data_IF_963061811680
#
_entry.id   IF_963061811680
#
_cell.length_a   1.000
_cell.length_b   1.000
_cell.length_c   1.000
_cell.angle_alpha   90.00
_cell.angle_beta   90.00
_cell.angle_gamma   90.00
#
_symmetry.space_group_name_H-M   'P 1'
#
loop_
_entity.id
_entity.type
_entity.pdbx_description
1 polymer ?
#
# COMPACT_ATOMS: atom_id res chain seq x y z
N UNK A 1 -22.71 -28.68 -58.75
CA UNK A 1 -24.40 -29.19 -58.83
C UNK A 1 -24.23 -28.99 -56.91
N UNK A 2 -24.94 -27.90 -56.94
CA UNK A 2 -25.89 -27.69 -55.45
C UNK A 2 -25.17 -27.73 -54.46
N UNK A 3 -24.88 -26.33 -53.80
CA UNK A 3 -25.88 -25.76 -52.76
C UNK A 3 -26.84 -26.35 -52.01
N UNK A 4 -26.63 -25.82 -50.81
CA UNK A 4 -27.31 -25.62 -49.59
C UNK A 4 -27.12 -25.45 -48.33
N UNK A 5 -26.96 -23.93 -48.16
CA UNK A 5 -27.67 -22.96 -47.42
C UNK A 5 -27.82 -23.38 -45.78
N UNK A 6 -27.38 -22.38 -45.29
CA UNK A 6 -27.33 -21.81 -44.29
C UNK A 6 -28.68 -22.17 -42.99
N UNK A 7 -28.95 -22.26 -41.87
CA UNK A 7 -29.40 -22.47 -40.95
C UNK A 7 -28.97 -21.43 -39.80
N UNK A 8 -29.18 -20.37 -39.53
CA UNK A 8 -28.46 -19.59 -38.26
C UNK A 8 -29.85 -20.06 -37.36
N UNK A 9 -29.37 -20.68 -36.39
CA UNK A 9 -30.21 -20.73 -34.89
C UNK A 9 -29.71 -20.17 -33.98
N UNK A 10 -29.75 -18.83 -34.14
CA UNK A 10 -30.00 -17.63 -32.51
C UNK A 10 -30.27 -18.45 -31.74
N UNK A 11 -29.85 -18.78 -30.80
CA UNK A 11 -30.33 -19.12 -29.02
C UNK A 11 -29.29 -18.34 -28.27
N UNK A 12 -29.67 -17.39 -27.69
CA UNK A 12 -29.11 -16.56 -26.68
C UNK A 12 -28.68 -17.40 -25.68
N UNK A 13 -27.32 -17.50 -25.37
CA UNK A 13 -26.54 -18.18 -24.37
C UNK A 13 -26.89 -17.34 -23.49
N UNK A 14 -27.54 -17.80 -22.28
CA UNK A 14 -28.27 -16.73 -20.86
C UNK A 14 -26.52 -16.80 -20.18
N UNK A 15 -25.81 -15.77 -19.88
CA UNK A 15 -24.85 -15.87 -19.13
C UNK A 15 -25.81 -16.14 -17.72
N UNK A 16 -25.85 -17.32 -17.08
CA UNK A 16 -26.42 -17.30 -15.89
C UNK A 16 -25.14 -16.36 -14.88
N UNK A 17 -25.88 -15.62 -15.08
CA UNK A 17 -25.10 -14.73 -13.17
C UNK A 17 -25.42 -15.60 -12.25
N UNK A 18 -24.44 -16.64 -11.46
CA UNK A 18 -24.58 -17.64 -10.55
C UNK A 18 -25.58 -16.68 -9.55
N UNK A 19 -26.89 -16.45 -9.32
CA UNK A 19 -27.30 -15.76 -8.35
C UNK A 19 -27.03 -16.71 -6.95
N UNK A 20 -26.16 -15.93 -6.16
CA UNK A 20 -25.37 -16.88 -5.33
C UNK A 20 -26.83 -16.38 -4.15
N UNK A 21 -28.02 -17.60 -3.23
CA UNK A 21 -28.69 -17.31 -2.15
C UNK A 21 -28.13 -16.42 -1.52
N UNK A 22 -28.99 -15.83 -1.19
CA UNK A 22 -28.76 -15.27 0.04
C UNK A 22 -28.03 -15.35 1.09
N UNK A 23 -27.40 -15.26 2.12
CA UNK A 23 -27.15 -16.25 3.28
C UNK A 23 -27.96 -16.38 3.97
N UNK A 24 -28.28 -17.77 5.20
CA UNK A 24 -29.16 -17.69 6.13
C UNK A 24 -28.82 -16.54 7.53
N UNK A 25 -30.53 -16.36 7.69
CA UNK A 25 -30.60 -15.68 8.97
C UNK A 25 -29.47 -15.81 10.26
N UNK A 26 -29.33 -17.45 10.00
CA UNK A 26 -28.30 -18.09 11.28
C UNK A 26 -27.07 -17.27 11.14
N UNK A 27 -26.48 -16.97 9.89
CA UNK A 27 -25.55 -16.57 9.63
C UNK A 27 -25.05 -15.40 10.07
N UNK A 28 -25.92 -14.58 9.48
CA UNK A 28 -26.10 -13.32 9.84
C UNK A 28 -25.59 -13.02 11.43
N UNK A 29 -26.44 -13.67 11.99
CA UNK A 29 -26.41 -13.69 13.41
C UNK A 29 -25.38 -14.20 14.31
N UNK A 30 -24.77 -14.91 13.16
CA UNK A 30 -23.35 -15.48 14.25
C UNK A 30 -22.10 -14.64 13.75
N UNK A 31 -22.16 -13.92 12.79
CA UNK A 31 -21.05 -13.22 12.13
C UNK A 31 -21.07 -11.70 13.08
N UNK A 32 -22.76 -11.29 13.43
CA UNK A 32 -22.76 -9.95 14.54
C UNK A 32 -22.16 -10.35 15.73
N UNK A 33 -22.56 -11.12 16.09
CA UNK A 33 -22.31 -11.96 17.71
C UNK A 33 -20.75 -12.26 17.67
N UNK A 34 -20.34 -12.80 16.86
CA UNK A 34 -18.53 -12.69 16.80
C UNK A 34 -17.93 -11.06 17.08
N UNK A 35 -18.68 -10.37 15.89
CA UNK A 35 -18.27 -8.72 15.86
C UNK A 35 -18.18 -8.16 17.24
N UNK A 36 -19.38 -8.51 17.75
CA UNK A 36 -20.16 -7.99 19.65
C UNK A 36 -18.89 -8.45 20.53
N UNK A 37 -18.17 -10.13 20.68
CA UNK A 37 -17.60 -10.74 21.14
C UNK A 37 -15.58 -9.92 20.61
N UNK A 38 -15.86 -9.36 19.75
CA UNK A 38 -14.41 -8.65 19.40
C UNK A 38 -14.43 -7.42 19.91
N UNK A 39 -15.49 -6.71 19.75
CA UNK A 39 -15.39 -5.40 20.12
C UNK A 39 -15.93 -4.25 18.97
N UNK A 40 -16.80 -3.28 18.84
CA UNK A 40 -17.68 -2.70 17.57
C UNK A 40 -16.47 -1.49 16.84
N UNK A 41 -15.54 -1.34 17.99
CA UNK A 41 -14.65 0.00 18.24
C UNK A 41 -13.54 -0.80 17.42
N UNK A 42 -13.19 -1.63 17.46
CA UNK A 42 -12.42 -2.61 16.02
C UNK A 42 -12.87 -2.96 15.24
N UNK A 43 -13.87 -2.60 14.58
CA UNK A 43 -14.74 -2.88 13.06
C UNK A 43 -14.15 -1.25 12.15
N UNK A 44 -13.42 -1.81 11.24
CA UNK A 44 -13.33 -0.43 10.37
C UNK A 44 -14.03 -0.37 9.34
N UNK A 45 -14.73 -1.58 8.48
CA UNK A 45 -14.98 -1.72 7.30
C UNK A 45 -15.96 -2.90 7.47
N UNK A 46 -17.30 -2.86 7.11
CA UNK A 46 -18.18 -4.41 6.66
C UNK A 46 -18.86 -4.19 5.56
N UNK A 47 -18.67 -5.17 4.72
CA UNK A 47 -19.08 -5.45 3.34
C UNK A 47 -21.20 -5.27 3.98
N UNK A 48 -21.77 -5.38 2.83
CA UNK A 48 -22.90 -5.32 2.98
C UNK A 48 -23.66 -6.78 3.22
N UNK A 49 -22.98 -7.41 2.25
CA UNK A 49 -23.03 -9.00 1.70
C UNK A 49 -22.47 -10.23 3.33
N UNK A 50 -21.62 -9.36 4.20
CA UNK A 50 -20.50 -10.05 4.77
C UNK A 50 -19.43 -10.74 4.49
N UNK A 51 -19.32 -10.45 3.39
CA UNK A 51 -18.08 -11.25 2.87
C UNK A 51 -16.62 -10.85 3.17
N UNK A 52 -16.81 -9.95 3.46
CA UNK A 52 -15.41 -8.89 3.90
C UNK A 52 -15.88 -8.22 4.99
N UNK A 53 -14.69 -8.20 5.94
CA UNK A 53 -14.47 -7.34 7.33
C UNK A 53 -13.16 -6.71 7.48
N UNK A 54 -12.84 -5.43 7.90
CA UNK A 54 -11.43 -4.74 7.80
C UNK A 54 -12.22 -4.62 9.65
N UNK A 55 -10.59 -5.12 10.42
CA UNK A 55 -10.11 -4.48 11.52
C UNK A 55 -9.20 -3.81 12.28
N UNK A 56 -9.08 -3.14 12.94
CA UNK A 56 -7.84 -2.03 13.30
C UNK A 56 -7.67 -2.73 14.37
N UNK A 57 -6.14 -3.06 14.49
CA UNK A 57 -5.26 -3.72 15.47
C UNK A 57 -4.24 -2.88 15.72
N UNK A 58 -4.00 -2.59 17.14
CA UNK A 58 -3.00 -2.28 17.62
C UNK A 58 -1.86 -3.18 17.93
N UNK A 59 -0.91 -2.92 17.72
CA UNK A 59 0.73 -3.96 18.03
C UNK A 59 1.26 -3.10 19.45
N UNK A 60 1.96 -4.25 19.98
CA UNK A 60 2.30 -3.64 21.68
C UNK A 60 3.33 -2.23 21.61
N UNK A 61 3.73 -1.63 20.06
CA UNK A 61 3.80 0.15 20.35
C UNK A 61 3.11 0.83 19.99
N UNK A 62 1.80 0.50 20.06
CA UNK A 62 0.70 1.21 19.83
C UNK A 62 0.39 1.67 18.20
N UNK A 63 1.34 1.00 17.05
CA UNK A 63 1.25 1.20 15.93
C UNK A 63 -0.20 0.23 15.41
N UNK A 64 -1.09 1.38 14.54
CA UNK A 64 -1.93 0.83 13.90
C UNK A 64 -1.91 -0.12 12.56
N UNK A 65 -2.71 -1.01 12.57
CA UNK A 65 -2.82 -2.21 11.24
C UNK A 65 -3.94 -2.46 11.49
N UNK A 66 -4.17 -2.44 9.98
CA UNK A 66 -5.67 -3.23 9.17
C UNK A 66 -5.48 -4.32 8.74
N UNK A 67 -6.33 -5.18 9.09
CA UNK A 67 -7.05 -6.80 8.98
C UNK A 67 -8.31 -6.82 8.23
N UNK A 68 -7.69 -7.03 6.92
CA UNK A 68 -8.98 -7.56 5.84
C UNK A 68 -9.19 -9.17 6.15
N UNK A 69 -10.73 -9.83 6.51
CA UNK A 69 -11.24 -10.86 6.92
C UNK A 69 -12.02 -10.87 5.77
N UNK A 70 -11.64 -11.98 4.96
CA UNK A 70 -12.43 -12.35 3.60
C UNK A 70 -13.36 -13.78 4.70
N UNK A 71 -14.73 -13.91 4.55
CA UNK A 71 -15.41 -14.73 5.01
C UNK A 71 -15.84 -15.76 3.48
N UNK A 72 -15.64 -16.91 3.90
CA UNK A 72 -15.99 -17.71 2.57
C UNK A 72 -17.60 -18.71 2.97
N UNK A 73 -18.09 -18.56 1.53
CA UNK A 73 -19.24 -19.30 1.45
C UNK A 73 -19.51 -20.27 2.76
N UNK A 74 -18.82 -21.34 2.92
CA UNK A 74 -18.47 -22.16 4.23
C UNK A 74 -18.36 -21.88 5.47
N UNK A 75 -17.99 -20.56 5.74
CA UNK A 75 -17.63 -20.57 7.29
C UNK A 75 -18.70 -21.34 8.36
N UNK A 76 -18.21 -21.30 9.76
CA UNK A 76 -16.78 -21.01 9.99
C UNK A 76 -16.30 -22.84 8.97
N UNK A 77 -17.13 -23.76 8.33
CA UNK A 77 -16.67 -24.79 8.44
C UNK A 77 -15.22 -24.70 7.19
N UNK A 78 -15.27 -23.68 6.80
CA UNK A 78 -14.10 -23.48 6.05
C UNK A 78 -13.31 -22.29 6.53
N UNK A 79 -11.96 -22.24 6.33
CA UNK A 79 -11.62 -20.98 7.37
C UNK A 79 -11.21 -19.58 6.41
N UNK A 80 -11.50 -18.81 7.17
CA UNK A 80 -11.57 -16.92 6.49
C UNK A 80 -10.10 -17.46 5.55
N UNK A 81 -9.81 -15.88 5.10
CA UNK A 81 -8.30 -15.68 4.61
C UNK A 81 -8.18 -14.27 4.82
N UNK A 82 -7.25 -13.95 5.29
CA UNK A 82 -6.50 -12.24 5.90
C UNK A 82 -5.92 -11.90 5.14
N UNK A 83 -5.59 -10.55 5.18
CA UNK A 83 -4.65 -9.87 4.58
C UNK A 83 -4.53 -8.81 4.94
N UNK A 84 -2.97 -7.89 5.28
CA UNK A 84 -3.18 -6.73 5.75
C UNK A 84 -1.20 -6.37 5.53
N UNK A 85 -1.05 -4.84 5.64
CA UNK A 85 0.17 -4.82 5.40
C UNK A 85 1.06 -5.45 6.64
N UNK A 86 1.73 -6.64 6.06
CA UNK A 86 2.57 -7.35 6.51
C UNK A 86 3.45 -8.18 5.97
N UNK A 87 4.60 -8.16 6.09
CA UNK A 87 6.08 -7.97 5.22
C UNK A 87 5.67 -10.22 5.31
N UNK A 88 4.87 -10.81 5.08
CA UNK A 88 4.07 -12.09 5.24
C UNK A 88 2.96 -12.34 5.40
N UNK A 89 2.45 -13.31 5.19
CA UNK A 89 0.96 -13.79 5.97
C UNK A 89 1.11 -14.23 6.95
N UNK A 90 -0.23 -14.18 7.79
CA UNK A 90 0.13 -14.80 8.74
C UNK A 90 -0.56 -16.37 8.50
N UNK A 91 0.11 -17.19 8.90
CA UNK A 91 -0.57 -18.67 8.71
C UNK A 91 -1.68 -19.13 9.88
N UNK A 92 -3.16 -18.84 9.76
CA UNK A 92 -3.89 -19.04 10.30
C UNK A 92 -4.29 -20.52 10.82
N UNK A 93 -4.45 -20.86 12.32
CA UNK A 93 -4.67 -22.25 12.33
C UNK A 93 -6.08 -22.35 12.96
N UNK A 94 -6.74 -23.02 11.61
CA UNK A 94 -8.45 -23.05 11.44
C UNK A 94 -8.95 -24.39 12.24
N UNK A 95 -10.15 -24.40 13.03
CA UNK A 95 -10.95 -25.52 13.20
C UNK A 95 -12.37 -25.21 13.10
N UNK A 96 -13.02 -26.14 12.94
CA UNK A 96 -14.61 -25.78 12.84
C UNK A 96 -15.33 -25.81 14.18
N UNK A 97 -14.48 -24.68 15.25
CA UNK A 97 -14.86 -24.29 16.27
C UNK A 97 -14.85 -22.97 16.41
N UNK A 98 -13.36 -22.45 15.36
CA UNK A 98 -12.72 -21.52 15.39
C UNK A 98 -13.79 -20.32 15.48
N UNK A 99 -13.92 -19.13 15.30
CA UNK A 99 -14.58 -17.87 15.47
C UNK A 99 -13.52 -16.63 14.98
N UNK A 100 -14.25 -15.53 14.58
CA UNK A 100 -13.61 -14.64 14.23
C UNK A 100 -12.02 -13.97 15.43
N UNK A 101 -12.76 -14.32 16.51
CA UNK A 101 -12.15 -13.57 17.21
C UNK A 101 -10.14 -14.52 17.89
N UNK A 102 -11.04 -16.21 17.33
CA UNK A 102 -9.34 -16.37 17.14
C UNK A 102 -8.42 -16.20 15.83
N UNK A 103 -9.31 -15.23 15.26
CA UNK A 103 -8.44 -14.91 14.00
C UNK A 103 -7.45 -13.00 14.43
N UNK A 104 -8.11 -12.70 15.36
CA UNK A 104 -7.87 -11.50 16.11
C UNK A 104 -6.57 -11.93 16.83
N UNK A 105 -6.74 -12.96 18.15
CA UNK A 105 -5.41 -13.53 18.60
C UNK A 105 -4.54 -13.85 17.92
N UNK A 106 -4.80 -14.69 16.97
CA UNK A 106 -3.33 -15.19 16.23
C UNK A 106 -2.58 -14.23 15.43
N UNK A 107 -3.86 -13.16 14.38
CA UNK A 107 -3.05 -11.64 14.48
C UNK A 107 -1.72 -10.78 15.38
N UNK A 108 -2.73 -11.43 16.29
CA UNK A 108 -1.87 -9.84 17.82
C UNK A 108 -0.63 -10.54 17.91
N UNK A 109 -0.36 -11.95 17.54
CA UNK A 109 0.89 -13.02 18.34
C UNK A 109 1.59 -13.05 16.82
N UNK A 110 1.27 -12.66 15.94
CA UNK A 110 1.84 -12.58 14.39
C UNK A 110 2.10 -11.05 14.37
N UNK A 111 1.54 -10.02 14.42
CA UNK A 111 2.15 -8.77 15.01
C UNK A 111 3.53 -8.91 15.97
N UNK A 112 3.29 -9.08 16.93
CA UNK A 112 4.35 -9.15 18.49
C UNK A 112 5.97 -10.18 17.67
N UNK A 113 5.34 -10.88 16.87
CA UNK A 113 7.09 -11.65 16.14
C UNK A 113 7.30 -10.38 15.11
N UNK A 114 7.12 -9.44 14.78
CA UNK A 114 7.21 -8.38 13.54
C UNK A 114 7.86 -7.73 14.39
N UNK A 115 7.73 -7.30 15.70
CA UNK A 115 8.46 -6.13 16.45
C UNK A 115 9.68 -5.54 16.00
N UNK A 116 10.36 -6.90 16.52
CA UNK A 116 12.05 -6.76 15.53
C UNK A 116 12.11 -6.17 14.44
N UNK A 117 11.75 -6.72 13.54
CA UNK A 117 11.73 -5.98 12.19
C UNK A 117 11.28 -4.58 12.00
N UNK A 118 9.42 -3.99 12.25
CA UNK A 118 9.54 -3.04 12.34
C UNK A 118 10.99 -1.71 12.94
N UNK A 119 11.07 -2.22 14.34
CA UNK A 119 12.47 -1.64 14.81
C UNK A 119 13.01 -1.05 14.13
N UNK A 120 13.72 -2.17 13.15
CA UNK A 120 15.09 -2.12 12.45
C UNK A 120 15.14 -1.13 11.30
N UNK A 121 13.65 -1.57 10.55
CA UNK A 121 13.32 -0.46 9.83
C UNK A 121 13.43 0.92 10.16
N UNK A 122 13.08 1.06 11.77
CA UNK A 122 12.47 2.19 12.05
C UNK A 122 13.87 3.22 12.61
N UNK A 123 14.79 1.99 12.54
CA UNK A 123 16.32 2.61 12.85
C UNK A 123 17.43 3.09 11.56
N UNK A 124 16.56 2.31 10.74
CA UNK A 124 16.96 2.49 9.06
C UNK A 124 17.03 3.61 9.01
N UNK A 125 15.28 4.09 9.18
CA UNK A 125 15.08 5.07 8.28
C UNK A 125 14.66 6.46 9.08
N UNK A 126 15.10 6.66 10.79
CA UNK A 126 15.36 7.40 11.52
C UNK A 126 16.83 8.13 11.15
N UNK A 127 18.08 7.00 10.79
CA UNK A 127 19.29 7.51 10.87
C UNK A 127 20.53 7.58 9.33
N UNK A 128 19.33 6.85 8.56
CA UNK A 128 19.83 6.73 7.19
C UNK A 128 19.26 7.65 6.20
N UNK A 129 19.61 8.23 5.03
CA UNK A 129 19.30 8.68 3.88
C UNK A 129 18.57 7.68 3.46
N UNK A 130 17.06 7.22 3.42
CA UNK A 130 16.57 6.07 2.55
C UNK A 130 15.61 7.28 1.49
N UNK A 131 15.25 6.95 0.60
CA UNK A 131 14.89 7.27 -0.68
C UNK A 131 14.23 6.38 -1.08
N UNK A 132 14.12 5.05 -1.16
CA UNK A 132 12.43 4.10 -1.22
C UNK A 132 12.64 3.17 -0.36
N UNK A 133 11.10 3.03 0.24
CA UNK A 133 10.24 3.04 -0.23
C UNK A 133 9.81 4.51 0.35
N UNK A 134 8.88 5.51 -1.06
CA UNK A 134 8.64 7.05 -0.19
C UNK A 134 7.68 7.42 0.33
N UNK A 135 6.44 5.97 0.43
CA UNK A 135 5.60 5.68 1.46
C UNK A 135 6.05 4.54 2.69
N UNK A 136 5.45 5.07 3.75
CA UNK A 136 5.53 4.28 5.03
C UNK A 136 4.71 2.72 5.00
N UNK A 137 5.31 1.60 4.71
CA UNK A 137 4.57 0.39 4.35
C UNK A 137 5.01 -0.24 5.12
N UNK A 138 3.83 -0.92 6.20
CA UNK A 138 4.63 -2.12 7.27
C UNK A 138 5.02 -3.76 6.43
N UNK A 139 4.85 -3.71 5.28
CA UNK A 139 5.07 -5.29 4.54
C UNK A 139 6.66 -4.69 3.63
N UNK A 140 7.47 -3.49 3.59
CA UNK A 140 7.94 -3.06 3.18
C UNK A 140 9.33 -3.81 3.33
N UNK A 141 9.56 -4.72 3.06
CA UNK A 141 11.27 -5.65 3.81
C UNK A 141 12.16 -4.86 2.79
N UNK A 142 12.21 -3.82 2.13
CA UNK A 142 13.48 -3.31 1.43
C UNK A 142 13.96 -2.06 1.89
N UNK A 143 14.82 -1.57 1.68
CA UNK A 143 15.20 0.25 2.00
C UNK A 143 16.64 0.23 0.97
N UNK A 144 16.17 0.85 0.05
CA UNK A 144 17.16 1.82 -1.05
C UNK A 144 17.16 3.29 -0.17
N UNK A 145 19.03 3.01 0.17
CA UNK A 145 19.65 4.17 0.84
C UNK A 145 20.71 4.85 -0.56
N UNK A 146 20.76 6.29 0.22
CA UNK A 146 21.83 7.33 -0.71
C UNK A 146 23.28 6.95 0.03
N UNK A 147 24.45 6.84 -0.37
CA UNK A 147 25.56 5.97 -0.23
C UNK A 147 26.52 7.75 -0.76
N UNK A 148 25.83 8.84 -0.80
CA UNK A 148 26.73 9.84 -2.15
C UNK A 148 27.02 9.40 -3.19
N UNK A 149 27.80 10.51 -3.71
CA UNK A 149 28.80 10.58 -4.92
C UNK A 149 27.57 9.99 -6.18
N UNK A 150 26.33 9.86 -6.01
CA UNK A 150 25.46 9.51 -7.36
C UNK A 150 25.45 7.43 -6.60
N UNK A 151 25.91 7.44 -5.82
CA UNK A 151 25.97 5.93 -5.44
C UNK A 151 25.04 5.71 -4.23
N UNK A 152 24.01 4.43 -4.34
CA UNK A 152 22.75 3.94 -3.79
C UNK A 152 23.12 2.26 -3.57
N UNK A 153 22.32 2.23 -2.18
CA UNK A 153 22.34 0.76 -1.76
C UNK A 153 20.60 0.21 -1.71
N UNK A 154 20.29 -1.01 -2.02
CA UNK A 154 18.72 -1.28 -1.69
C UNK A 154 19.48 -2.83 -1.25
N UNK A 155 19.17 -2.72 0.14
CA UNK A 155 19.47 -3.96 1.26
C UNK A 155 17.57 -4.40 1.26
N UNK A 156 17.61 -5.60 1.12
CA UNK A 156 16.91 -6.83 1.33
C UNK A 156 16.63 -7.27 2.78
N UNK A 157 15.48 -6.76 3.80
CA UNK A 157 15.97 -7.09 5.26
C UNK A 157 14.74 -8.34 5.31
N UNK A 158 15.48 -9.38 5.91
CA UNK A 158 15.06 -10.46 6.14
C UNK A 158 13.98 -10.43 7.45
N UNK A 159 12.41 -10.20 7.54
CA UNK A 159 11.55 -9.93 8.45
C UNK A 159 11.78 -11.16 9.26
N UNK A 160 11.97 -12.34 9.31
CA UNK A 160 12.00 -13.26 10.18
C UNK A 160 12.95 -13.42 10.67
N UNK A 161 14.30 -12.92 10.12
CA UNK A 161 15.48 -12.75 10.93
C UNK A 161 16.26 -11.24 10.77
N UNK A 162 15.55 -10.53 10.81
CA UNK A 162 15.63 -8.92 10.73
C UNK A 162 17.17 -8.70 11.10
N UNK A 163 17.67 -9.12 11.96
CA UNK A 163 19.59 -8.55 12.34
C UNK A 163 20.38 -9.27 11.91
N UNK A 164 20.02 -10.25 10.79
CA UNK A 164 20.92 -10.93 10.02
C UNK A 164 21.78 -10.34 8.81
N UNK A 165 22.82 -10.24 8.35
CA UNK A 165 23.06 -9.48 7.31
C UNK A 165 22.37 -9.67 5.93
N UNK A 166 21.78 -8.32 5.86
CA UNK A 166 21.02 -7.96 4.48
C UNK A 166 21.50 -8.74 3.25
N UNK A 167 20.86 -8.93 2.09
CA UNK A 167 20.66 -8.92 1.03
C UNK A 167 20.98 -7.33 0.41
N UNK A 168 22.22 -6.91 -0.88
CA UNK A 168 22.18 -6.24 -1.30
C UNK A 168 22.23 -5.62 -2.51
N UNK A 169 22.32 -4.66 -3.07
CA UNK A 169 22.47 -4.39 -4.62
C UNK A 169 22.92 -2.68 -5.08
N UNK A 170 24.19 -2.45 -5.75
CA UNK A 170 24.78 -1.68 -5.36
C UNK A 170 24.09 -0.68 -7.17
N UNK A 171 24.11 0.54 -6.72
CA UNK A 171 23.71 1.14 -7.91
C UNK A 171 24.29 2.55 -8.33
N UNK A 172 24.80 3.02 -9.26
CA UNK A 172 25.42 4.31 -9.80
C UNK A 172 26.83 3.99 -10.52
N UNK A 173 28.06 4.79 -10.83
CA UNK A 173 28.88 4.51 -11.25
C UNK A 173 29.67 3.40 -11.38
N UNK A 174 30.38 2.56 -12.06
CA UNK A 174 30.32 0.74 -11.98
C UNK A 174 32.02 1.47 -11.07
N UNK A 175 33.38 1.98 -11.47
CA UNK A 175 34.14 1.89 -10.90
C UNK A 175 33.78 2.21 -9.22
N UNK A 176 32.91 2.88 -8.34
CA UNK A 176 32.30 3.79 -7.36
C UNK A 176 31.95 1.97 -6.57
N UNK A 177 30.92 1.32 -7.81
CA UNK A 177 30.12 0.44 -7.03
C UNK A 177 30.73 -1.06 -6.89
N UNK A 178 31.89 -1.37 -7.91
CA UNK A 178 32.93 -2.43 -7.68
C UNK A 178 33.20 -2.36 -6.46
N UNK A 179 33.94 -0.98 -6.36
CA UNK A 179 34.56 -1.15 -4.70
C UNK A 179 34.01 -1.56 -3.16
N UNK A 180 32.75 -0.65 -3.41
CA UNK A 180 31.85 -1.14 -2.50
C UNK A 180 31.02 -2.38 -2.42
N UNK A 181 31.20 -3.37 -3.83
CA UNK A 181 30.79 -4.73 -3.67
C UNK A 181 31.63 -5.50 -2.92
N UNK A 182 33.18 -5.21 -3.14
CA UNK A 182 34.77 -5.63 -3.25
C UNK A 182 34.50 -5.44 -1.22
N UNK A 183 34.73 -4.18 -0.69
CA UNK A 183 34.72 -3.95 0.69
C UNK A 183 33.46 -4.70 0.93
N UNK A 184 32.35 -4.81 0.87
CA UNK A 184 30.81 -5.53 1.33
C UNK A 184 31.30 -7.01 1.09
N UNK A 185 32.04 -7.67 0.39
CA UNK A 185 32.31 -8.99 0.49
C UNK A 185 33.54 -9.70 1.31
N UNK A 186 34.34 -8.74 1.86
CA UNK A 186 35.50 -8.73 2.43
C UNK A 186 35.15 -8.98 3.71
N UNK A 187 34.38 -7.77 4.14
CA UNK A 187 34.20 -7.30 5.73
C UNK A 187 32.81 -7.99 6.23
N UNK A 188 32.02 -8.97 5.23
CA UNK A 188 30.31 -9.47 5.63
C UNK A 188 30.92 -10.33 6.68
N UNK A 189 32.08 -10.75 6.98
CA UNK A 189 31.85 -11.82 8.41
C UNK A 189 31.99 -10.67 9.58
N UNK A 190 32.54 -9.79 9.78
CA UNK A 190 32.44 -8.50 10.63
C UNK A 190 31.18 -8.21 10.95
N UNK A 191 29.84 -8.62 10.27
CA UNK A 191 28.39 -8.19 10.96
C UNK A 191 28.36 -8.54 12.02
N UNK A 192 27.74 -7.94 12.89
CA UNK A 192 27.44 -8.55 14.13
C UNK A 192 25.60 -7.91 14.52
N UNK A 193 24.87 -8.73 14.74
CA UNK A 193 23.64 -8.69 15.01
C UNK A 193 23.19 -8.26 16.02
N UNK A 194 23.95 -7.60 17.30
CA UNK A 194 23.40 -6.93 18.24
C UNK A 194 23.71 -5.43 18.19
N UNK A 195 24.43 -5.12 16.91
CA UNK A 195 24.81 -3.77 16.76
C UNK A 195 24.01 -2.55 15.89
N UNK A 196 24.00 -1.69 15.98
CA UNK A 196 22.61 -1.18 15.90
C UNK A 196 22.93 -0.82 13.73
N UNK A 197 21.86 -0.90 13.26
CA UNK A 197 22.09 -1.12 11.49
C UNK A 197 23.25 -0.24 11.12
N UNK A 198 23.10 0.56 11.36
CA UNK A 198 23.83 2.04 10.44
C UNK A 198 25.36 1.74 10.77
N UNK A 199 26.00 1.56 11.97
CA UNK A 199 27.18 0.97 12.59
C UNK A 199 27.71 -0.29 11.73
N UNK A 200 27.39 -1.15 11.62
CA UNK A 200 27.37 -2.27 10.75
C UNK A 200 27.14 -1.66 9.47
N UNK A 201 26.95 -1.49 8.84
CA UNK A 201 26.70 -0.73 7.08
C UNK A 201 28.28 0.24 6.98
N UNK A 202 28.16 0.81 8.18
CA UNK A 202 29.47 1.81 7.89
C UNK A 202 31.17 1.16 8.13
N UNK A 203 31.09 0.08 9.11
CA UNK A 203 32.05 -1.09 8.99
C UNK A 203 31.70 -1.72 7.82
N UNK A 204 31.07 -2.35 7.29
CA UNK A 204 31.15 -3.30 6.46
C UNK A 204 31.51 -2.88 5.06
N UNK A 205 30.83 -1.26 4.39
CA UNK A 205 30.97 -0.38 3.70
C UNK A 205 32.50 0.22 3.36
N UNK A 206 32.98 1.30 4.59
CA UNK A 206 34.49 1.68 5.00
C UNK A 206 34.26 2.66 4.82
N UNK A 207 32.71 3.22 4.84
CA UNK A 207 32.57 4.63 4.22
C UNK A 207 31.79 5.15 5.83
N UNK A 208 31.60 6.29 5.88
CA UNK A 208 30.52 6.82 6.49
C UNK A 208 28.86 7.28 6.00
N UNK A 209 28.32 6.96 6.81
CA UNK A 209 26.98 7.24 5.81
C UNK A 209 26.19 8.87 5.64
N UNK A 210 26.26 8.91 4.45
CA UNK A 210 24.76 10.08 4.79
C UNK A 210 24.06 10.13 5.89
N UNK A 211 23.43 10.88 6.82
CA UNK A 211 22.29 11.09 7.47
C UNK A 211 21.10 11.52 6.57
N UNK A 212 20.02 11.50 7.26
CA UNK A 212 18.98 11.86 6.72
C UNK A 212 18.81 13.86 6.07
N UNK A 213 18.63 13.82 5.05
CA UNK A 213 18.58 15.36 5.12
C UNK A 213 17.76 16.23 6.10
N UNK A 214 18.68 17.42 6.62
CA UNK A 214 17.73 18.03 7.73
C UNK A 214 16.73 19.23 7.57
N UNK A 215 16.54 19.00 6.51
CA UNK A 215 15.79 19.81 5.35
C UNK A 215 14.88 18.63 4.17
N UNK A 216 14.14 17.91 4.29
CA UNK A 216 12.93 17.13 3.87
C UNK A 216 11.95 17.53 4.38
N UNK A 217 11.53 18.61 4.55
CA UNK A 217 10.82 19.83 5.05
C UNK A 217 10.22 20.27 3.48
N UNK A 218 8.78 20.21 2.62
CA UNK A 218 8.28 20.61 2.24
C UNK A 218 8.69 20.72 0.73
N UNK A 219 9.60 20.20 0.44
CA UNK A 219 10.17 21.24 -1.42
C UNK A 219 10.12 20.08 -2.61
N UNK A 220 9.62 19.00 -2.28
CA UNK A 220 9.64 18.23 -3.87
C UNK A 220 8.50 17.59 -3.81
N UNK A 221 7.48 17.47 -2.50
CA UNK A 221 6.41 16.87 -3.10
C UNK A 221 4.98 18.33 -3.28
N UNK A 222 4.97 17.97 -4.89
CA UNK A 222 3.79 19.53 -4.94
C UNK A 222 2.43 19.09 -3.96
N UNK A 223 2.01 19.97 -3.16
CA UNK A 223 0.80 19.54 -2.61
C UNK A 223 0.04 20.24 -3.55
N UNK A 224 -1.29 19.35 -3.63
CA UNK A 224 -2.85 19.83 -4.34
C UNK A 224 -2.91 20.71 -3.89
N UNK A 225 -3.51 21.86 -4.72
CA UNK A 225 -3.95 22.90 -4.59
C UNK A 225 -5.33 23.02 -4.21
N UNK A 226 -5.80 22.38 -3.95
CA UNK A 226 -7.46 21.74 -3.62
C UNK A 226 -7.67 21.64 -2.31
N UNK A 227 -6.98 20.03 -1.64
CA UNK A 227 -6.92 19.49 -0.72
C UNK A 227 -5.69 19.66 0.20
N UNK A 228 -4.58 20.13 -0.19
CA UNK A 228 -3.54 20.61 0.27
C UNK A 228 -2.84 19.43 0.75
N UNK A 229 -3.10 18.40 0.40
CA UNK A 229 -2.14 16.54 1.07
C UNK A 229 -1.69 16.42 -0.09
N UNK A 230 -0.61 15.76 0.24
CA UNK A 230 0.46 15.01 -1.37
C UNK A 230 0.19 13.72 -1.35
N UNK A 231 -0.60 13.15 -0.66
CA UNK A 231 -1.83 11.91 -1.47
C UNK A 231 -3.08 12.13 -0.58
N UNK A 232 -3.82 11.13 -1.52
CA UNK A 232 -5.27 11.02 -0.80
C UNK A 232 -5.26 10.06 -0.33
N UNK A 233 -5.81 10.28 0.78
CA UNK A 233 -5.85 9.09 1.81
C UNK A 233 -6.47 7.61 1.20
N UNK A 234 -6.05 6.80 1.98
CA UNK A 234 -6.59 5.24 1.47
C UNK A 234 -7.65 5.06 1.65
N UNK A 235 -8.91 5.47 1.03
CA UNK A 235 -10.11 4.76 1.00
C UNK A 235 -10.82 4.33 0.01
N UNK A 236 -11.65 3.24 0.15
CA UNK A 236 -12.24 2.71 -0.83
C UNK A 236 -13.11 2.90 -1.71
N UNK A 237 -13.80 4.10 -1.57
CA UNK A 237 -14.40 4.85 -2.03
C UNK A 237 -13.62 5.68 -3.76
N UNK A 238 -12.45 6.05 -2.66
CA UNK A 238 -11.07 6.51 -3.99
C UNK A 238 -10.80 5.61 -5.44
N UNK A 239 -11.30 4.17 -4.72
CA UNK A 239 -10.83 2.87 -6.09
C UNK A 239 -9.72 2.84 -6.14
N UNK A 240 -9.22 2.91 -7.64
CA UNK A 240 -7.66 3.21 -7.88
C UNK A 240 -6.86 4.44 -7.86
N UNK A 241 -7.47 5.35 -7.27
CA UNK A 241 -6.98 6.75 -6.75
C UNK A 241 -6.84 6.67 -5.20
N UNK A 242 -7.29 5.44 -4.63
CA UNK A 242 -6.99 5.60 -3.31
C UNK A 242 -5.24 6.04 -2.83
N UNK A 243 -4.56 6.63 -1.95
CA UNK A 243 -3.29 6.66 -2.31
C UNK A 243 -2.45 7.62 -3.02
N UNK A 244 -3.04 7.72 -4.28
CA UNK A 244 -2.46 8.65 -5.78
C UNK A 244 -1.66 9.83 -5.16
N UNK A 245 -0.49 10.14 -5.85
CA UNK A 245 0.34 11.32 -5.78
C UNK A 245 -0.76 12.17 -6.67
N UNK A 246 -0.25 13.88 -6.72
CA UNK A 246 -0.36 14.77 -7.51
C UNK A 246 -0.12 14.08 -8.98
N UNK A 247 -1.62 14.17 -9.71
CA UNK A 247 -1.10 13.58 -11.20
C UNK A 247 -1.92 14.82 -12.23
N UNK A 248 -2.00 15.80 -11.73
CA UNK A 248 -2.21 16.49 -12.46
C UNK A 248 -1.27 18.48 -12.28
N UNK A 249 -1.13 18.74 -13.39
CA UNK A 249 -0.12 20.06 -13.04
C UNK A 249 -0.93 21.05 -14.26
N UNK A 250 -1.20 22.85 -13.68
CA UNK A 250 -1.32 23.86 -14.37
C UNK A 250 -0.57 23.61 -15.83
N UNK A 251 -0.96 23.89 -17.18
CA UNK A 251 0.21 24.15 -18.07
C UNK A 251 0.14 25.68 -17.80
N UNK A 252 0.05 26.64 -17.28
CA UNK A 252 0.56 27.74 -17.36
C UNK A 252 1.56 28.05 -16.64
N UNK A 253 3.08 28.36 -17.16
CA UNK A 253 4.09 27.97 -16.23
C UNK A 253 4.40 29.35 -14.85
N UNK A 254 3.62 30.17 -15.73
CA UNK A 254 4.02 31.04 -14.44
C UNK A 254 2.94 30.34 -13.33
N UNK A 255 1.67 29.53 -13.35
CA UNK A 255 1.39 28.62 -12.13
C UNK A 255 2.06 27.86 -11.74
N UNK A 256 1.72 26.66 -12.65
CA UNK A 256 2.65 25.85 -12.26
C UNK A 256 2.21 24.58 -10.74
N UNK A 257 0.99 25.20 -10.91
CA UNK A 257 0.00 23.97 -9.35
C UNK A 257 -0.35 22.66 -9.82
N UNK A 258 0.35 21.64 -8.67
CA UNK A 258 -0.55 20.88 -8.73
C UNK A 258 -1.35 20.37 -8.30
N UNK A 259 -1.98 19.36 -8.49
CA UNK A 259 -3.61 18.94 -7.97
C UNK A 259 -3.94 17.57 -8.56
N UNK A 260 -4.61 16.11 -7.47
CA UNK A 260 -5.11 15.37 -7.65
C UNK A 260 -5.93 15.51 -9.16
N UNK A 261 -6.27 14.72 -9.98
CA UNK A 261 -7.09 14.82 -10.98
C UNK A 261 -8.73 14.35 -10.65
N UNK A 262 -8.74 14.05 -9.36
CA UNK A 262 -10.16 13.75 -8.45
C UNK A 262 -10.51 15.46 -7.99
N UNK A 263 -9.59 15.96 -6.87
CA UNK A 263 -9.74 16.92 -6.88
C UNK A 263 -9.90 18.17 -7.40
N UNK A 264 -9.15 18.13 -8.57
CA UNK A 264 -9.69 19.10 -9.60
C UNK A 264 -10.69 19.48 -10.31
N UNK A 265 -11.18 17.56 -10.81
CA UNK A 265 -12.63 17.22 -11.18
C UNK A 265 -13.34 17.55 -10.72
N UNK A 266 -13.84 17.32 -8.95
CA UNK A 266 -14.83 17.75 -8.40
C UNK A 266 -15.19 19.16 -8.32
N UNK A 267 -13.99 19.91 -8.26
CA UNK A 267 -14.06 21.26 -8.22
C UNK A 267 -14.53 22.08 -9.64
N UNK A 268 -14.35 21.30 -10.87
CA UNK A 268 -14.52 21.50 -11.91
C UNK A 268 -15.95 21.46 -12.03
N UNK A 269 -16.97 20.16 -11.60
CA UNK A 269 -17.78 20.08 -11.90
C UNK A 269 -18.96 20.79 -10.81
N UNK A 270 -18.28 21.43 -9.64
CA UNK A 270 -19.22 22.44 -8.84
C UNK A 270 -19.36 23.93 -9.54
N UNK A 271 -18.76 24.26 -10.73
CA UNK A 271 -18.67 25.16 -11.31
C UNK A 271 -19.37 25.52 -12.70
N UNK A 272 -20.43 26.39 -12.47
CA UNK A 272 -21.40 26.47 -13.87
C UNK A 272 -20.83 26.53 -14.80
N UNK A 273 -19.89 27.16 -14.87
CA UNK A 273 -19.52 27.86 -16.28
C UNK A 273 -18.22 26.46 -17.41
N UNK A 274 -18.37 25.41 -16.73
CA UNK A 274 -17.33 24.07 -16.40
C UNK A 274 -17.98 22.98 -17.96
N UNK A 275 -17.54 22.87 -18.91
CA UNK A 275 -18.21 22.65 -20.06
C UNK A 275 -17.65 21.28 -20.43
N UNK A 276 -18.45 20.11 -20.50
CA UNK A 276 -18.03 18.62 -20.65
C UNK A 276 -18.10 18.60 -22.30
N UNK A 277 -17.65 17.53 -22.77
CA UNK A 277 -17.02 17.21 -24.23
C UNK A 277 -16.31 15.58 -23.84
N UNK A 278 -17.14 14.95 -24.22
CA UNK A 278 -17.08 13.21 -24.08
C UNK A 278 -16.58 12.97 -22.66
N UNK A 279 -15.44 12.13 -22.39
CA UNK A 279 -15.19 12.00 -21.16
C UNK A 279 -14.05 13.18 -20.44
N UNK A 280 -14.40 14.43 -21.19
CA UNK A 280 -13.23 15.41 -20.59
C UNK A 280 -13.96 16.92 -20.07
N UNK A 281 -13.57 16.90 -18.78
CA UNK A 281 -13.55 18.42 -18.27
C UNK A 281 -12.67 19.53 -19.06
N UNK A 282 -13.40 20.38 -19.25
CA UNK A 282 -12.59 21.65 -19.92
C UNK A 282 -13.37 22.96 -18.54
N UNK A 283 -12.44 23.40 -18.56
CA UNK A 283 -12.75 24.57 -16.88
C UNK A 283 -11.73 25.44 -17.33
N UNK A 284 -11.60 26.43 -15.76
CA UNK A 284 -10.22 27.39 -15.90
C UNK A 284 -9.35 26.42 -14.15
N UNK A 285 -8.38 26.49 -14.08
CA UNK A 285 -7.39 26.54 -13.13
C UNK A 285 -8.04 27.42 -12.07
N UNK A 286 -8.31 27.13 -11.02
CA UNK A 286 -8.43 27.53 -9.60
C UNK A 286 -7.93 28.98 -8.74
N UNK A 287 -6.22 29.04 -9.49
CA UNK A 287 -5.32 29.79 -9.21
C UNK A 287 -5.01 30.86 -10.24
N UNK A 288 -5.01 30.49 -11.36
CA UNK A 288 -4.77 31.20 -12.15
C UNK A 288 -5.60 31.76 -13.63
N UNK A 289 -6.87 31.26 -13.45
CA UNK A 289 -8.26 30.88 -14.29
C UNK A 289 -7.74 30.59 -15.53
N UNK A 290 -6.62 30.52 -16.32
CA UNK A 290 -6.18 29.56 -17.19
C UNK A 290 -6.80 28.38 -17.50
N UNK A 291 -7.03 28.21 -18.92
CA UNK A 291 -7.86 26.65 -19.64
C UNK A 291 -6.94 25.64 -18.95
N UNK A 292 -7.86 24.58 -18.03
CA UNK A 292 -7.36 23.00 -17.85
C UNK A 292 -8.23 22.38 -18.43
N UNK A 293 -8.13 21.06 -18.77
CA UNK A 293 -8.67 20.01 -18.92
C UNK A 293 -8.49 18.31 -18.62
N UNK A 294 -9.54 17.78 -17.81
CA UNK A 294 -9.48 16.87 -16.92
C UNK A 294 -10.41 15.93 -17.55
N UNK A 295 -9.79 14.41 -17.86
CA UNK A 295 -10.32 13.34 -18.05
C UNK A 295 -11.10 12.76 -17.06
N UNK A 296 -12.48 12.57 -17.52
CA UNK A 296 -13.20 11.62 -16.78
C UNK A 296 -12.71 10.30 -16.71
N UNK A 297 -12.26 9.69 -15.63
CA UNK A 297 -12.04 8.38 -15.82
C UNK A 297 -13.03 7.38 -15.01
N UNK A 298 -13.76 6.43 -16.50
CA UNK A 298 -14.78 5.36 -15.93
C UNK A 298 -13.70 4.44 -14.91
N UNK A 299 -14.52 4.44 -13.23
CA UNK A 299 -14.40 3.05 -13.31
C UNK A 299 -15.42 2.20 -13.18
N UNK A 300 -15.78 1.81 -14.03
CA UNK A 300 -16.59 0.60 -14.08
C UNK A 300 -15.63 -0.25 -13.12
#
# INVERSE_FOLDING_TARGET
MEKNLVEINARGGNVRHHHLSPPSSSFYQAIYSEIEEIGWEHLIRLEEDLSSLSFRVLDTNERAHSMEVVLPHGYPQSAPSITADVPYACELRWSKCSRLKDVMQQFHKHLEKLQEFWSILDDIDKNLWVVEPRQQSHSASFRRICLGNDCHVLFFINPKKPRSLPECRFFGPDLLTDSLRKSWKRNSQRWINIKPFPENLETLLGVALPAPPVTLKDNEQAECGICYVNFLPNDDELGAKSGSAVDYTCDNPNCSKSFHTICLRDWLRSITTTRQSFDVLFGKCPYCSEAVAVKLSNNE
#
